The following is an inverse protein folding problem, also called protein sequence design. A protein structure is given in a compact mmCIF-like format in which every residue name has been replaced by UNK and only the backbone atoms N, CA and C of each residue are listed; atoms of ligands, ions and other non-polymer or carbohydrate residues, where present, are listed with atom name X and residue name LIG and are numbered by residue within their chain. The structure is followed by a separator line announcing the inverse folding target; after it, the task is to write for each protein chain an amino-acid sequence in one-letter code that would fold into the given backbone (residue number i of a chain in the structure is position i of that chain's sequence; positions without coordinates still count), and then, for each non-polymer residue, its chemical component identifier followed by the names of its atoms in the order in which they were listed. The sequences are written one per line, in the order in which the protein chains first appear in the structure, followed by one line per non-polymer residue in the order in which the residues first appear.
data_IF_105771143909
#
_entry.id   IF_105771143909
#
_cell.length_a   1.000
_cell.length_b   1.000
_cell.length_c   1.000
_cell.angle_alpha   90.00
_cell.angle_beta   90.00
_cell.angle_gamma   90.00
#
_symmetry.space_group_name_H-M   'P 1'
#
loop_
_entity.id
_entity.type
_entity.pdbx_description
1 polymer ?
#
# COMPACT_ATOMS: atom_id res chain seq x y z
N UNK A 1 60.77 -0.71 -31.93
CA UNK A 1 60.13 -1.54 -30.61
C UNK A 1 59.85 -0.84 -29.62
N UNK A 2 61.14 -0.18 -28.75
CA UNK A 2 60.84 0.78 -27.84
C UNK A 2 59.48 1.65 -27.41
N UNK A 3 59.48 2.66 -28.41
CA UNK A 3 58.57 3.59 -28.75
C UNK A 3 56.88 3.07 -28.54
N UNK A 4 56.81 2.13 -29.63
CA UNK A 4 55.32 1.44 -29.77
C UNK A 4 54.82 0.70 -28.19
N UNK A 5 55.92 0.07 -27.83
CA UNK A 5 55.24 -0.85 -25.93
C UNK A 5 55.32 0.36 -25.01
N UNK A 6 55.87 1.86 -25.30
CA UNK A 6 55.46 2.81 -24.18
C UNK A 6 53.64 3.53 -24.86
N UNK A 7 53.84 3.44 -26.03
CA UNK A 7 52.22 3.67 -26.17
C UNK A 7 50.78 2.94 -25.89
N UNK A 8 51.26 1.31 -25.86
CA UNK A 8 50.62 0.43 -25.67
C UNK A 8 50.43 0.60 -24.11
N UNK A 9 50.95 0.45 -23.69
CA UNK A 9 51.24 0.93 -21.67
C UNK A 9 50.00 2.16 -21.32
N UNK A 10 50.80 3.03 -21.98
CA UNK A 10 49.74 4.57 -21.86
C UNK A 10 48.20 4.36 -22.36
N UNK A 11 47.97 3.58 -23.60
CA UNK A 11 46.66 3.18 -23.73
C UNK A 11 46.00 2.17 -22.81
N UNK A 12 46.47 1.08 -22.30
CA UNK A 12 45.76 0.48 -21.43
C UNK A 12 45.69 1.22 -19.75
N UNK A 13 46.66 1.64 -19.78
CA UNK A 13 46.19 2.41 -18.03
C UNK A 13 45.51 3.34 -18.18
N UNK A 14 45.07 4.14 -19.15
CA UNK A 14 44.27 5.19 -19.73
C UNK A 14 42.73 4.68 -19.35
N UNK A 15 42.33 3.14 -20.16
CA UNK A 15 41.78 2.70 -20.04
C UNK A 15 40.84 1.80 -19.17
N UNK A 16 41.72 1.44 -18.66
CA UNK A 16 41.77 1.45 -17.11
C UNK A 16 41.15 2.36 -15.92
N UNK A 17 41.96 3.74 -16.39
CA UNK A 17 41.40 4.45 -15.38
C UNK A 17 39.93 5.02 -15.64
N UNK A 18 39.63 5.21 -17.02
CA UNK A 18 38.32 5.41 -17.48
C UNK A 18 37.21 4.54 -16.90
N UNK A 19 37.60 3.08 -17.22
CA UNK A 19 36.59 2.60 -16.63
C UNK A 19 36.51 2.04 -14.58
N UNK A 20 38.01 2.69 -13.93
CA UNK A 20 37.74 2.24 -12.71
C UNK A 20 37.08 3.87 -12.41
N UNK A 21 36.98 5.14 -13.03
CA UNK A 21 36.40 6.27 -12.67
C UNK A 21 34.96 5.87 -13.30
N UNK A 22 34.33 5.27 -14.30
CA UNK A 22 32.66 5.32 -15.13
C UNK A 22 32.47 4.17 -13.72
N UNK A 23 32.90 3.18 -13.44
CA UNK A 23 32.38 2.24 -12.46
C UNK A 23 32.14 3.06 -11.22
N UNK A 24 32.74 4.03 -10.55
CA UNK A 24 33.16 4.54 -9.72
C UNK A 24 31.86 5.66 -9.47
N UNK A 25 31.46 5.85 -10.61
CA UNK A 25 30.63 7.30 -10.96
C UNK A 25 29.48 6.55 -11.44
N UNK A 26 29.04 5.49 -11.96
CA UNK A 26 27.51 4.45 -12.51
C UNK A 26 27.22 3.63 -11.97
N UNK A 27 28.32 3.07 -10.48
CA UNK A 27 27.91 2.08 -10.23
C UNK A 27 26.63 2.80 -9.02
N UNK A 28 26.99 3.27 -8.20
CA UNK A 28 25.91 4.06 -7.47
C UNK A 28 24.88 4.55 -7.94
N UNK A 29 24.99 4.47 -9.51
CA UNK A 29 23.43 5.31 -10.02
C UNK A 29 22.89 4.02 -10.80
N UNK A 30 23.14 2.57 -9.94
CA UNK A 30 23.01 0.87 -11.13
C UNK A 30 22.43 0.67 -9.72
N UNK A 31 22.89 1.06 -8.53
CA UNK A 31 22.52 0.24 -7.49
C UNK A 31 21.16 0.45 -6.76
N UNK A 32 20.44 0.38 -7.41
CA UNK A 32 18.52 0.66 -7.12
C UNK A 32 19.25 -0.54 -5.85
N UNK A 33 19.09 -0.35 -4.61
CA UNK A 33 18.89 -1.32 -3.08
C UNK A 33 17.44 -1.31 -3.48
N UNK A 34 17.01 -2.86 -4.10
CA UNK A 34 15.45 -2.89 -3.65
C UNK A 34 15.93 -3.90 -1.81
N UNK A 35 15.12 -2.66 -1.38
CA UNK A 35 14.86 -3.08 -0.02
C UNK A 35 13.38 -4.07 -0.10
N UNK A 36 12.77 -5.45 0.05
CA UNK A 36 12.02 -5.60 -0.17
C UNK A 36 11.82 -5.92 1.69
N UNK A 37 10.50 -5.51 2.08
CA UNK A 37 10.06 -6.24 3.56
C UNK A 37 8.91 -7.05 3.35
N UNK A 38 8.66 -7.97 3.78
CA UNK A 38 7.16 -8.75 3.59
C UNK A 38 6.47 -8.64 4.98
N UNK A 39 5.21 -7.95 4.68
CA UNK A 39 4.31 -7.58 5.95
C UNK A 39 3.58 -8.54 5.25
N UNK A 40 2.87 -9.62 6.39
CA UNK A 40 1.38 -10.34 6.23
C UNK A 40 0.73 -9.61 6.87
N UNK A 41 -0.39 -9.73 5.63
CA UNK A 41 -1.71 -9.02 6.73
C UNK A 41 -2.36 -10.76 6.75
N UNK A 42 -3.32 -10.65 7.58
CA UNK A 42 -4.04 -11.56 8.04
C UNK A 42 -5.55 -11.62 6.94
N UNK A 43 -5.48 -12.34 6.56
CA UNK A 43 -6.67 -13.02 5.37
C UNK A 43 -7.74 -13.31 6.57
N UNK A 44 -8.96 -12.95 6.19
CA UNK A 44 -10.23 -13.02 7.07
C UNK A 44 -11.40 -13.72 5.78
N UNK A 45 -12.58 -14.37 6.00
CA UNK A 45 -13.54 -14.60 5.76
C UNK A 45 -14.58 -13.54 5.70
N UNK A 46 -15.49 -13.66 4.53
CA UNK A 46 -15.86 -12.51 4.91
C UNK A 46 -16.95 -12.41 6.12
N UNK A 47 -17.63 -13.62 6.01
CA UNK A 47 -18.48 -13.77 7.57
C UNK A 47 -18.16 -13.31 8.71
N UNK A 48 -16.43 -13.53 8.81
CA UNK A 48 -16.06 -13.32 10.18
C UNK A 48 -15.58 -12.01 10.47
N UNK A 49 -15.09 -11.23 9.00
CA UNK A 49 -15.39 -9.63 8.87
C UNK A 49 -16.64 -8.90 9.27
N UNK A 50 -17.94 -9.80 8.90
CA UNK A 50 -19.21 -8.89 9.24
C UNK A 50 -18.95 -9.06 11.18
N UNK A 51 -18.81 -9.96 11.44
CA UNK A 51 -18.93 -10.57 12.67
C UNK A 51 -17.82 -9.37 13.73
N UNK A 52 -16.44 -9.60 13.69
CA UNK A 52 -15.53 -9.22 13.81
C UNK A 52 -14.87 -7.25 13.64
N UNK A 53 -15.25 -6.44 11.94
CA UNK A 53 -15.12 -5.56 11.88
C UNK A 53 -15.73 -4.84 13.31
N UNK A 54 -15.01 -3.36 13.55
CA UNK A 54 -15.66 -2.24 13.99
C UNK A 54 -16.62 -1.48 13.29
N UNK A 55 -16.11 -1.49 12.23
CA UNK A 55 -16.40 -0.43 10.93
C UNK A 55 -17.01 -1.46 9.83
N UNK A 56 -18.27 -0.88 9.36
CA UNK A 56 -18.58 -1.88 7.92
C UNK A 56 -19.20 -0.47 7.70
N UNK A 57 -18.56 -0.19 6.35
CA UNK A 57 -19.61 0.79 5.23
C UNK A 57 -19.91 0.49 3.78
N UNK A 58 -20.63 0.99 3.20
CA UNK A 58 -20.49 1.49 1.76
C UNK A 58 -19.74 3.08 1.46
N UNK A 59 -18.78 3.03 0.94
CA UNK A 59 -17.94 4.47 0.37
C UNK A 59 -17.72 4.58 -0.86
N UNK A 60 -17.87 5.53 -0.87
CA UNK A 60 -17.12 5.78 -2.54
C UNK A 60 -15.51 6.26 -2.21
N UNK A 61 -14.52 5.89 -3.04
CA UNK A 61 -13.10 5.96 -2.95
C UNK A 61 -13.02 7.60 -3.86
N UNK A 62 -12.97 8.53 -2.77
CA UNK A 62 -12.14 10.13 -3.55
C UNK A 62 -11.33 10.16 -3.99
N UNK A 63 -9.98 9.96 -2.86
CA UNK A 63 -9.12 9.90 -3.51
C UNK A 63 -8.21 8.51 -2.91
N UNK A 64 -6.66 8.41 -3.30
CA UNK A 64 -5.62 7.72 -3.04
C UNK A 64 -4.42 8.58 -3.14
N UNK A 65 -3.74 8.69 -1.76
CA UNK A 65 -2.58 9.91 -1.52
C UNK A 65 -0.96 8.55 -1.67
N UNK A 66 0.02 9.75 -2.03
CA UNK A 66 1.02 8.86 -2.34
C UNK A 66 1.57 8.36 -1.65
N UNK A 67 2.59 7.61 -1.96
CA UNK A 67 3.11 6.66 -0.68
C UNK A 67 4.14 7.71 0.27
N UNK A 68 3.85 7.31 1.96
CA UNK A 68 4.83 8.26 3.01
C UNK A 68 5.18 6.74 3.42
N UNK A 69 5.81 8.06 4.58
CA UNK A 69 6.78 6.91 5.57
C UNK A 69 6.10 6.85 7.16
N UNK A 70 5.98 6.13 7.75
CA UNK A 70 5.35 6.14 9.31
C UNK A 70 6.36 7.24 10.19
N UNK A 71 6.63 8.73 9.82
CA UNK A 71 7.29 9.36 10.44
C UNK A 71 6.73 10.93 10.47
N UNK A 72 7.25 12.09 11.03
CA UNK A 72 6.81 13.24 10.56
C UNK A 72 6.62 14.22 9.57
N UNK A 73 7.88 13.72 8.95
CA UNK A 73 8.11 14.75 7.73
C UNK A 73 7.53 13.20 6.31
N UNK A 74 7.40 12.19 6.75
CA UNK A 74 6.86 11.26 5.64
C UNK A 74 7.80 11.06 4.59
N UNK A 75 9.12 11.86 4.50
CA UNK A 75 10.24 10.91 3.53
C UNK A 75 10.49 9.85 3.87
N UNK A 76 11.35 8.95 2.77
CA UNK A 76 11.91 7.66 3.22
C UNK A 76 12.40 7.19 4.34
N UNK A 77 12.57 6.41 4.57
CA UNK A 77 13.33 5.54 6.03
C UNK A 77 13.57 4.33 6.15
N UNK A 78 14.78 4.56 6.47
CA UNK A 78 15.05 2.04 6.05
C UNK A 78 14.01 1.30 7.12
N UNK A 79 13.78 2.20 8.09
CA UNK A 79 13.56 1.04 9.21
C UNK A 79 11.89 1.41 9.23
N UNK A 80 11.47 2.58 8.56
CA UNK A 80 10.11 3.04 8.29
C UNK A 80 9.00 2.00 8.18
N UNK A 81 7.70 1.86 8.22
CA UNK A 81 6.64 1.37 7.44
C UNK A 81 6.09 2.19 5.90
N UNK A 82 6.40 1.96 4.94
CA UNK A 82 5.42 2.69 4.12
C UNK A 82 4.14 2.38 4.02
N UNK A 83 3.52 3.45 3.91
CA UNK A 83 1.76 3.33 3.93
C UNK A 83 1.22 4.43 3.01
N UNK A 84 -0.04 5.21 2.77
CA UNK A 84 -0.41 5.29 2.05
C UNK A 84 -2.07 5.47 2.23
N UNK A 85 -2.81 6.62 2.37
CA UNK A 85 -4.16 6.47 2.75
C UNK A 85 -5.24 6.59 1.48
N UNK A 86 -6.18 6.41 1.70
CA UNK A 86 -7.30 6.26 1.15
C UNK A 86 -8.54 7.19 1.77
N UNK A 87 -8.84 8.20 1.13
CA UNK A 87 -9.99 8.90 1.05
C UNK A 87 -11.33 8.46 1.00
N UNK A 88 -11.83 8.36 1.68
CA UNK A 88 -13.77 7.64 1.18
C UNK A 88 -14.51 8.45 1.38
N UNK A 89 -15.81 8.66 1.06
CA UNK A 89 -17.05 9.33 1.03
C UNK A 89 -18.09 8.30 1.79
N UNK A 90 -18.56 8.48 2.98
CA UNK A 90 -19.64 7.62 3.22
C UNK A 90 -20.75 7.53 2.42
N UNK A 91 -21.32 6.40 2.30
CA UNK A 91 -22.48 6.33 1.47
C UNK A 91 -23.19 6.10 2.46
N UNK A 92 -22.83 4.88 3.00
CA UNK A 92 -24.03 3.99 3.86
C UNK A 92 -23.13 3.27 4.87
N UNK A 93 -23.44 3.91 6.13
CA UNK A 93 -22.42 3.05 7.35
C UNK A 93 -23.69 2.16 7.03
N UNK A 94 -22.88 0.70 7.88
CA UNK A 94 -23.62 -0.23 7.61
C UNK A 94 -23.50 -0.94 9.81
N UNK A 95 -21.99 -1.11 10.07
CA UNK A 95 -21.66 -1.19 11.20
C UNK A 95 -20.73 0.20 11.61
N UNK A 96 -20.28 0.33 13.01
CA UNK A 96 -19.62 1.55 13.81
C UNK A 96 -20.40 3.08 13.32
N UNK A 97 -19.56 3.91 13.76
CA UNK A 97 -20.20 5.11 14.51
C UNK A 97 -18.94 6.04 13.16
N UNK A 98 -19.66 6.47 12.04
CA UNK A 98 -18.56 7.28 11.14
C UNK A 98 -18.69 8.60 10.68
N UNK A 99 -17.33 9.40 10.41
CA UNK A 99 -17.88 10.72 9.82
C UNK A 99 -18.78 10.41 8.53
N UNK A 100 -19.24 11.77 7.75
CA UNK A 100 -19.28 11.44 6.35
C UNK A 100 -18.05 10.88 5.26
N UNK A 101 -16.73 11.85 5.78
CA UNK A 101 -15.51 11.49 4.97
C UNK A 101 -14.42 10.43 6.41
N UNK A 102 -14.47 9.27 5.49
CA UNK A 102 -13.06 8.64 6.28
C UNK A 102 -11.87 8.59 5.64
N UNK A 103 -10.86 8.38 6.50
CA UNK A 103 -9.08 8.10 6.13
C UNK A 103 -8.78 6.52 6.23
N UNK A 104 -8.56 6.09 5.30
CA UNK A 104 -8.50 4.38 5.75
C UNK A 104 -6.66 4.73 5.22
N UNK A 105 -6.38 4.20 6.27
CA UNK A 105 -4.45 3.75 6.49
C UNK A 105 -4.25 2.44 6.32
N UNK A 106 -3.38 2.19 5.13
CA UNK A 106 -2.98 1.36 4.47
C UNK A 106 -1.66 0.96 4.97
N UNK A 107 -1.12 0.16 5.15
CA UNK A 107 0.67 -0.72 5.38
C UNK A 107 0.70 -1.06 3.85
N UNK A 108 1.87 -0.29 3.03
CA UNK A 108 2.59 -0.68 1.81
C UNK A 108 2.59 0.68 1.10
N UNK A 109 3.17 0.07 0.06
CA UNK A 109 3.33 1.36 -1.24
C UNK A 109 1.98 1.62 -2.11
N UNK A 110 1.47 2.56 -2.36
CA UNK A 110 0.22 3.05 -3.23
C UNK A 110 0.62 2.21 -4.66
N UNK A 111 -0.70 1.49 -4.88
CA UNK A 111 -0.24 0.85 -6.30
C UNK A 111 0.50 1.23 -7.58
N UNK A 112 0.43 2.84 -7.38
CA UNK A 112 0.82 3.46 -8.78
C UNK A 112 2.37 4.11 -8.48
N UNK A 113 2.80 4.07 -6.90
CA UNK A 113 4.09 4.09 -6.89
C UNK A 113 5.22 3.10 -7.69
N UNK A 114 6.22 3.81 -8.63
CA UNK A 114 7.44 2.78 -9.15
C UNK A 114 7.86 2.18 -8.12
N UNK A 115 8.09 2.47 -7.00
CA UNK A 115 9.20 2.11 -5.74
C UNK A 115 8.38 1.17 -5.17
N UNK A 116 8.70 0.14 -5.53
CA UNK A 116 7.84 -0.84 -4.43
C UNK A 116 8.40 -1.73 -3.16
N UNK A 117 8.57 -1.03 -2.04
CA UNK A 117 9.01 -1.84 -1.45
C UNK A 117 8.80 -2.63 -0.71
N UNK A 118 7.23 -2.66 -0.23
CA UNK A 118 6.36 -3.59 0.25
C UNK A 118 5.09 -3.36 -0.17
N UNK A 119 4.15 -4.32 -0.94
CA UNK A 119 2.81 -4.15 -1.56
C UNK A 119 1.83 -4.27 -1.13
N UNK A 120 0.96 -3.61 -1.15
CA UNK A 120 -0.65 -3.18 -0.29
C UNK A 120 -1.85 -3.93 -0.69
N UNK A 121 -1.43 -4.90 -1.76
CA UNK A 121 -2.56 -5.51 -2.05
C UNK A 121 -3.61 -5.43 -2.37
N UNK A 122 -3.89 -3.84 -2.84
CA UNK A 122 -5.23 -3.12 -3.24
C UNK A 122 -5.35 -3.03 -4.78
N UNK A 123 -5.93 -2.52 -5.66
CA UNK A 123 -6.23 -2.03 -7.36
C UNK A 123 -7.23 -0.84 -7.16
N UNK A 124 -7.97 -0.36 -5.63
CA UNK A 124 -8.60 0.79 -5.64
C UNK A 124 -8.07 1.93 -6.13
N UNK A 125 -9.22 2.44 -6.82
CA UNK A 125 -9.37 3.85 -8.09
C UNK A 125 -10.23 4.94 -7.28
N UNK A 126 -10.09 6.27 -7.54
CA UNK A 126 -11.05 6.69 -7.54
C UNK A 126 -12.34 6.61 -7.90
N UNK A 127 -13.47 7.01 -7.37
CA UNK A 127 -14.88 6.92 -8.08
C UNK A 127 -15.29 5.00 -7.95
N UNK A 128 -14.48 4.28 -7.05
CA UNK A 128 -14.72 3.12 -6.89
C UNK A 128 -15.97 2.79 -5.68
N UNK A 129 -16.86 2.01 -6.20
CA UNK A 129 -18.13 2.16 -4.97
C UNK A 129 -18.13 0.80 -4.66
N UNK A 130 -17.41 0.68 -2.88
CA UNK A 130 -17.24 -0.83 -2.59
C UNK A 130 -17.49 -0.64 -0.57
N UNK A 131 -18.10 -1.44 -0.17
CA UNK A 131 -18.19 -1.94 1.15
C UNK A 131 -16.68 -2.31 1.53
N UNK A 132 -16.58 -1.57 2.73
CA UNK A 132 -14.95 -1.54 3.67
C UNK A 132 -15.52 -2.19 4.53
N UNK A 133 -14.90 -3.28 5.21
CA UNK A 133 -14.19 -4.10 6.41
C UNK A 133 -13.33 -3.25 7.02
N UNK A 134 -13.76 -2.62 8.21
CA UNK A 134 -12.52 -2.04 8.48
C UNK A 134 -12.54 -2.09 10.19
N UNK A 135 -11.27 -1.78 11.02
CA UNK A 135 -11.19 -1.89 12.29
C UNK A 135 -10.42 -0.23 12.81
N UNK A 136 -10.82 -0.05 14.28
CA UNK A 136 -10.43 1.02 14.95
C UNK A 136 -9.07 0.57 15.58
N UNK A 137 -7.87 1.32 15.31
CA UNK A 137 -6.34 0.48 15.68
C UNK A 137 -5.61 1.68 16.10
N UNK A 138 -4.31 1.42 16.01
CA UNK A 138 -3.22 1.92 16.17
C UNK A 138 -1.98 1.77 15.26
N UNK A 139 -1.16 2.86 14.59
CA UNK A 139 -0.56 2.90 13.60
C UNK A 139 0.56 3.23 14.20
N UNK A 140 1.63 2.34 14.29
CA UNK A 140 3.25 2.58 14.64
C UNK A 140 4.04 3.39 13.85
N UNK A 141 4.27 4.46 14.85
CA UNK A 141 4.96 5.52 14.57
C UNK A 141 6.59 5.66 15.15
N UNK A 142 7.55 6.90 14.06
CA UNK A 142 8.95 6.41 14.55
C UNK A 142 9.19 7.18 16.05
N UNK A 143 8.57 8.06 16.26
CA UNK A 143 8.73 8.39 17.65
C UNK A 143 7.96 7.81 18.41
N UNK A 144 7.94 7.60 20.19
CA UNK A 144 7.76 6.00 20.73
C UNK A 144 5.55 6.77 20.86
N UNK A 145 4.92 6.30 20.03
CA UNK A 145 3.90 7.44 19.48
C UNK A 145 2.99 5.95 18.53
N UNK A 146 1.60 5.99 19.38
CA UNK A 146 1.01 5.13 18.33
C UNK A 146 0.08 6.21 17.82
N UNK A 147 -0.33 6.51 16.54
CA UNK A 147 -1.31 7.50 16.14
C UNK A 147 -2.72 6.45 15.67
N UNK A 148 -4.01 6.94 16.40
CA UNK A 148 -4.85 6.19 16.26
C UNK A 148 -5.59 6.48 14.44
N UNK A 149 -5.92 5.02 14.07
CA UNK A 149 -6.05 4.98 12.44
C UNK A 149 -6.98 3.99 11.96
N UNK A 150 -7.98 4.02 11.32
CA UNK A 150 -8.94 3.04 10.52
C UNK A 150 -7.79 2.50 9.44
N UNK A 151 -8.01 1.16 9.66
CA UNK A 151 -7.74 0.20 8.99
C UNK A 151 -8.26 -0.72 8.22
N UNK A 152 -7.68 -1.42 7.26
CA UNK A 152 -8.41 -2.57 6.71
C UNK A 152 -8.97 -3.37 7.69
N UNK A 153 -9.82 -4.19 8.13
CA UNK A 153 -9.90 -5.39 9.38
C UNK A 153 -8.65 -6.56 9.18
N UNK A 154 -8.38 -6.89 7.96
CA UNK A 154 -7.05 -7.60 7.37
C UNK A 154 -6.34 -7.30 6.03
N UNK A 155 -6.16 -8.66 5.05
CA UNK A 155 -5.51 -8.19 3.92
C UNK A 155 -6.43 -6.86 3.13
N UNK A 156 -5.90 -5.68 2.38
CA UNK A 156 -6.81 -4.76 2.02
C UNK A 156 -7.48 -5.61 0.73
N UNK A 157 -6.81 -6.58 -0.12
CA UNK A 157 -8.08 -7.41 -1.46
C UNK A 157 -8.78 -7.87 -0.90
N UNK A 158 -9.44 -8.81 0.73
CA UNK A 158 -10.02 -9.39 1.25
C UNK A 158 -10.89 -8.47 1.72
N UNK A 159 -10.36 -7.46 2.65
CA UNK A 159 -11.28 -6.30 3.58
C UNK A 159 -12.31 -5.62 2.85
N UNK A 160 -12.52 -5.80 1.43
CA UNK A 160 -13.34 -4.95 0.44
C UNK A 160 -14.51 -6.18 0.09
N UNK A 161 -15.34 -5.33 -0.60
CA UNK A 161 -16.44 -6.08 -1.71
C UNK A 161 -16.44 -5.10 -2.86
N UNK A 162 -16.04 -5.28 -3.82
CA UNK A 162 -16.74 -4.47 -5.19
C UNK A 162 -17.66 -4.55 -5.85
N UNK A 163 -18.02 -3.50 -6.01
CA UNK A 163 -19.57 -3.58 -7.00
C UNK A 163 -19.73 -4.09 -8.39
N UNK A 164 -19.92 -5.02 -8.44
CA UNK A 164 -20.72 -5.92 -9.80
C UNK A 164 -21.81 -4.93 -10.71
N UNK A 165 -21.33 -5.28 -12.28
CA UNK A 165 -22.45 -4.23 -12.81
C UNK A 165 -24.03 -4.94 -12.86
N UNK A 166 -24.43 -6.10 -11.99
CA UNK A 166 -25.75 -6.64 -11.36
C UNK A 166 -26.11 -5.60 -10.04
N UNK A 167 -25.13 -5.01 -9.86
CA UNK A 167 -25.10 -4.23 -8.42
C UNK A 167 -25.47 -5.15 -6.99
N UNK A 168 -24.99 -6.49 -7.19
CA UNK A 168 -24.43 -7.18 -5.85
C UNK A 168 -23.13 -6.76 -5.53
N UNK A 169 -22.58 -6.75 -4.56
CA UNK A 169 -20.81 -7.10 -3.85
C UNK A 169 -20.20 -7.99 -4.22
N UNK A 170 -18.80 -8.22 -4.40
CA UNK A 170 -18.31 -9.42 -4.87
C UNK A 170 -17.16 -9.87 -4.16
N UNK A 171 -16.84 -10.39 -3.16
CA UNK A 171 -15.22 -11.04 -2.37
C UNK A 171 -14.37 -11.14 -3.48
N UNK A 172 -13.55 -11.19 -3.16
CA UNK A 172 -12.16 -11.48 -4.17
C UNK A 172 -12.71 -12.61 -4.76
N UNK A 173 -12.89 -14.03 -3.87
CA UNK A 173 -13.51 -15.30 -3.66
C UNK A 173 -14.33 -15.02 -4.74
N UNK A 174 -15.07 -14.42 -5.69
CA UNK A 174 -16.39 -14.78 -6.15
C UNK A 174 -17.67 -14.70 -5.59
N UNK A 175 -17.10 -14.53 -4.13
CA UNK A 175 -19.15 -14.95 -3.04
C UNK A 175 -19.46 -13.66 -3.47
N UNK A 176 -20.88 -13.29 -3.30
CA UNK A 176 -21.65 -12.05 -3.67
C UNK A 176 -22.33 -11.95 -2.79
N UNK A 177 -22.68 -10.44 -2.88
CA UNK A 177 -23.99 -10.49 -1.17
C UNK A 177 -24.63 -8.86 -1.60
N UNK A 178 -25.90 -9.46 -1.67
CA UNK A 178 -26.99 -7.83 -1.73
C UNK A 178 -26.43 -7.11 -0.57
N UNK A 179 -26.53 -5.47 -0.69
CA UNK A 179 -26.83 -4.69 0.44
C UNK A 179 -27.50 -4.78 1.18
N UNK A 180 -28.68 -5.51 1.04
CA UNK A 180 -29.66 -5.46 1.98
C UNK A 180 -29.42 -6.75 3.27
N UNK A 181 -28.79 -7.88 2.40
CA UNK A 181 -28.55 -8.92 3.09
C UNK A 181 -27.64 -8.74 4.14
N UNK A 182 -26.04 -7.99 3.67
CA UNK A 182 -25.23 -7.50 4.25
C UNK A 182 -25.64 -6.72 5.66
N UNK A 183 -26.29 -6.05 5.55
CA UNK A 183 -27.07 -5.44 6.51
C UNK A 183 -28.02 -6.14 7.45
N UNK A 184 -28.58 -6.94 6.91
CA UNK A 184 -29.24 -7.74 7.46
C UNK A 184 -28.30 -9.01 8.73
N UNK A 185 -27.13 -9.39 7.95
CA UNK A 185 -26.30 -9.90 9.17
C UNK A 185 -25.76 -9.03 9.93
N UNK A 186 -25.28 -7.90 9.88
CA UNK A 186 -24.77 -7.25 10.53
C UNK A 186 -25.92 -6.66 11.87
N UNK A 187 -26.60 -6.90 11.70
CA UNK A 187 -27.72 -6.60 13.01
C UNK A 187 -28.43 -7.30 13.66
N UNK A 188 -27.94 -8.72 13.64
CA UNK A 188 -28.48 -10.22 14.60
C UNK A 188 -27.46 -10.33 15.64
#
# INVERSE_FOLDING_TARGET
MKTVLKKVGVVLVLITLVTLIVGKFAFPLVVNRFITMEASYVEYPVETMIMEADIIFLGQVAAVSETRWNQENGQYWNDGLPYHEVTLSVIRPIAGELEDEVRLTIIGNNPLDKEFVLESNHALKANDEIVIFARDTEFTWREPKRIPAIMFMGSPNTSILAKGEDGLYYSVNGDSYSLDDLINEVKQ
#
